data_IF_183271680043
#
_entry.id   IF_183271680043
#
_cell.length_a   1.000
_cell.length_b   1.000
_cell.length_c   1.000
_cell.angle_alpha   90.00
_cell.angle_beta   90.00
_cell.angle_gamma   90.00
#
_symmetry.space_group_name_H-M   'P 1'
#
loop_
_entity.id
_entity.type
_entity.pdbx_description
1 polymer ?
#
# COMPACT_ATOMS: atom_id res chain seq x y z
N UNK A 1 -18.31 7.55 -3.33
CA UNK A 1 -17.69 7.12 -1.60
C UNK A 1 -18.35 5.58 -1.90
N UNK A 2 -17.76 4.58 -1.24
CA UNK A 2 -18.00 2.98 -1.33
C UNK A 2 -18.14 3.21 0.22
N UNK A 3 -18.97 2.46 1.20
CA UNK A 3 -18.92 2.05 2.57
C UNK A 3 -18.60 0.90 2.47
N UNK A 4 -17.52 0.74 3.36
CA UNK A 4 -17.42 -0.98 3.77
C UNK A 4 -17.55 -0.80 5.53
N UNK A 5 -18.35 -0.71 5.38
CA UNK A 5 -18.77 -1.25 7.16
C UNK A 5 -18.87 -2.75 7.39
N UNK A 6 -18.10 -3.29 8.14
CA UNK A 6 -18.64 -4.80 8.70
C UNK A 6 -17.47 -5.60 8.42
N UNK A 7 -16.47 -5.94 8.76
CA UNK A 7 -15.35 -7.20 8.92
C UNK A 7 -14.70 -6.64 9.81
N UNK A 8 -14.58 -7.43 10.77
CA UNK A 8 -14.38 -7.18 12.62
C UNK A 8 -13.52 -8.75 12.48
N UNK A 9 -12.01 -9.18 12.18
CA UNK A 9 -11.44 -10.43 12.43
C UNK A 9 -11.20 -9.97 13.92
N UNK A 10 -11.15 -10.52 14.90
CA UNK A 10 -10.76 -10.78 16.45
C UNK A 10 -9.75 -11.99 16.10
N UNK A 11 -8.10 -12.05 16.27
CA UNK A 11 -7.44 -12.74 16.43
C UNK A 11 -7.26 -12.47 17.64
N UNK A 12 -7.47 -13.82 18.01
CA UNK A 12 -7.24 -14.52 19.53
C UNK A 12 -5.78 -14.47 19.53
N UNK A 13 -5.04 -14.19 20.91
CA UNK A 13 -3.78 -14.68 21.31
C UNK A 13 -3.50 -15.70 21.76
N UNK A 14 -2.75 -16.55 20.38
CA UNK A 14 -2.26 -17.88 21.18
C UNK A 14 -1.54 -17.91 22.35
N UNK A 15 -2.08 -18.75 23.01
CA UNK A 15 -1.07 -19.15 24.34
C UNK A 15 -0.70 -20.54 23.84
N UNK A 16 0.66 -20.33 24.40
CA UNK A 16 1.32 -22.14 23.91
C UNK A 16 0.78 -22.76 24.85
N UNK A 17 0.09 -23.69 24.00
CA UNK A 17 -0.40 -25.06 24.92
C UNK A 17 0.93 -26.47 24.80
N UNK A 18 0.84 -27.27 25.31
CA UNK A 18 1.45 -28.22 25.89
C UNK A 18 0.79 -29.56 26.00
N UNK A 19 0.33 -29.95 25.22
CA UNK A 19 -0.58 -31.10 24.93
C UNK A 19 -0.97 -31.95 23.62
N UNK A 20 -1.32 -32.73 23.39
CA UNK A 20 -1.39 -33.51 22.24
C UNK A 20 -2.81 -32.60 21.60
N UNK A 21 -3.19 -32.76 20.23
CA UNK A 21 -3.66 -31.20 18.85
C UNK A 21 -4.38 -31.44 19.22
N UNK A 22 -5.84 -30.66 19.63
CA UNK A 22 -6.78 -30.68 19.71
C UNK A 22 -8.00 -31.58 18.58
N UNK A 23 -8.82 -32.35 18.50
CA UNK A 23 -9.78 -32.71 17.98
C UNK A 23 -10.31 -31.21 16.63
N UNK A 24 -10.36 -31.40 15.63
CA UNK A 24 -10.76 -30.39 14.77
C UNK A 24 -12.49 -30.57 15.02
N UNK A 25 -12.96 -29.16 15.57
CA UNK A 25 -14.45 -28.78 15.57
C UNK A 25 -14.73 -27.85 15.01
N UNK A 26 -15.60 -27.90 13.78
CA UNK A 26 -16.50 -27.04 13.17
C UNK A 26 -17.45 -25.74 13.90
N UNK A 27 -17.37 -24.83 14.07
CA UNK A 27 -18.46 -24.01 14.77
C UNK A 27 -19.75 -23.61 13.48
N UNK A 28 -21.28 -23.99 13.64
CA UNK A 28 -21.89 -23.64 12.53
C UNK A 28 -22.59 -21.97 13.31
N UNK A 29 -22.09 -21.20 12.72
CA UNK A 29 -22.98 -19.71 13.07
C UNK A 29 -24.44 -19.37 12.32
N UNK A 30 -25.36 -19.62 12.60
CA UNK A 30 -26.51 -19.30 12.08
C UNK A 30 -27.11 -18.18 11.57
N UNK A 31 -26.56 -17.93 10.68
CA UNK A 31 -26.61 -15.75 10.32
C UNK A 31 -28.09 -16.01 9.43
N UNK A 32 -29.31 -16.42 10.09
CA UNK A 32 -30.77 -16.62 9.68
C UNK A 32 -30.77 -15.11 10.04
N UNK A 33 -30.98 -13.91 9.75
CA UNK A 33 -31.82 -12.78 10.00
C UNK A 33 -33.54 -13.14 10.30
N UNK A 34 -33.57 -12.83 12.12
CA UNK A 34 -35.31 -12.80 11.85
C UNK A 34 -35.90 -11.64 11.41
N UNK A 35 -36.71 -12.27 10.70
CA UNK A 35 -37.95 -11.67 9.47
C UNK A 35 -38.97 -12.11 10.59
N UNK A 36 -39.55 -11.18 11.08
CA UNK A 36 -40.75 -10.93 12.16
C UNK A 36 -40.72 -9.47 12.80
N UNK A 37 -42.07 -9.20 12.72
CA UNK A 37 -42.50 -7.88 13.40
C UNK A 37 -42.69 -7.43 14.77
N UNK A 38 -42.09 -8.54 15.81
CA UNK A 38 -42.09 -8.52 17.13
C UNK A 38 -40.99 -9.44 17.68
N UNK A 39 -40.03 -8.24 18.03
CA UNK A 39 -38.95 -9.09 18.99
C UNK A 39 -37.43 -7.49 18.87
N UNK A 40 -39.27 -6.61 19.80
CA UNK A 40 -38.31 -5.27 20.25
C UNK A 40 -37.54 -5.31 21.58
N UNK A 41 -37.75 -6.72 22.86
CA UNK A 41 -37.26 -6.66 23.85
C UNK A 41 -36.69 -7.93 24.26
N UNK A 42 -36.08 -8.49 23.49
CA UNK A 42 -35.06 -9.40 24.29
C UNK A 42 -33.68 -9.31 23.34
N UNK A 43 -32.50 -8.99 23.81
CA UNK A 43 -31.38 -9.31 23.70
C UNK A 43 -31.00 -10.54 24.21
N UNK A 44 -31.14 -11.90 23.59
CA UNK A 44 -30.36 -12.96 24.13
C UNK A 44 -29.28 -13.71 23.14
N UNK A 45 -28.23 -13.50 23.59
CA UNK A 45 -26.55 -13.68 22.70
C UNK A 45 -26.91 -15.09 22.23
N UNK A 46 -26.41 -15.23 21.11
CA UNK A 46 -26.58 -16.11 19.95
C UNK A 46 -25.24 -16.83 20.20
N UNK A 47 -25.55 -18.01 21.23
CA UNK A 47 -25.10 -19.54 21.64
C UNK A 47 -24.47 -19.98 20.16
N UNK A 48 -23.35 -20.38 20.14
CA UNK A 48 -22.72 -20.68 19.00
C UNK A 48 -22.65 -22.57 19.72
N UNK A 49 -22.87 -23.44 18.74
CA UNK A 49 -23.23 -24.87 19.07
C UNK A 49 -21.91 -25.45 18.10
N UNK A 50 -20.41 -26.23 19.11
CA UNK A 50 -19.49 -26.96 18.70
C UNK A 50 -20.24 -28.27 18.11
N UNK A 51 -20.08 -28.88 16.75
CA UNK A 51 -20.22 -29.89 16.15
C UNK A 51 -18.88 -30.65 15.92
N UNK A 52 -18.47 -32.35 16.12
CA UNK A 52 -17.85 -32.86 15.78
C UNK A 52 -17.48 -33.43 14.32
N UNK A 53 -16.85 -32.83 13.43
CA UNK A 53 -16.56 -33.01 12.29
C UNK A 53 -16.70 -34.65 11.74
N UNK A 54 -17.13 -35.99 12.38
CA UNK A 54 -17.55 -37.17 12.24
C UNK A 54 -18.59 -37.61 11.83
N UNK A 55 -19.06 -36.59 11.18
CA UNK A 55 -20.25 -36.64 11.11
C UNK A 55 -20.81 -36.25 9.22
N UNK A 56 -19.53 -36.25 8.31
CA UNK A 56 -19.97 -35.32 7.07
C UNK A 56 -20.27 -36.33 6.13
N UNK A 57 -21.01 -37.29 5.83
CA UNK A 57 -20.67 -37.97 4.53
C UNK A 57 -19.95 -37.69 3.36
N UNK A 58 -19.40 -38.25 2.50
CA UNK A 58 -18.78 -37.81 1.24
C UNK A 58 -17.58 -37.48 1.03
N UNK A 59 -16.27 -38.00 1.64
CA UNK A 59 -14.76 -37.73 1.44
C UNK A 59 -14.31 -38.66 1.30
N UNK A 60 -13.74 -39.25 -0.08
CA UNK A 60 -12.97 -40.21 -0.08
C UNK A 60 -12.14 -41.31 1.17
N UNK A 61 -12.42 -42.31 0.99
CA UNK A 61 -11.47 -43.30 1.44
C UNK A 61 -10.03 -43.53 1.21
N UNK A 62 -9.04 -43.15 1.26
CA UNK A 62 -7.57 -43.80 0.64
C UNK A 62 -7.40 -45.35 1.38
N UNK A 63 -7.52 -46.13 0.78
CA UNK A 63 -7.12 -47.55 1.66
C UNK A 63 -5.25 -47.53 1.41
N UNK A 64 -5.33 -47.47 2.78
CA UNK A 64 -3.70 -47.49 3.52
C UNK A 64 -3.70 -49.26 3.18
N UNK A 65 -2.75 -49.99 2.33
CA UNK A 65 -1.84 -50.94 2.53
C UNK A 65 -0.53 -51.30 2.15
N UNK A 66 0.62 -51.55 3.03
CA UNK A 66 1.13 -52.34 3.03
C UNK A 66 2.00 -52.50 4.42
N UNK A 67 2.33 -53.61 4.92
CA UNK A 67 2.42 -54.24 6.51
C UNK A 67 4.46 -53.89 6.28
N UNK A 68 4.22 -54.22 7.61
CA UNK A 68 5.66 -54.61 8.72
C UNK A 68 6.44 -55.41 7.68
N UNK A 69 7.85 -55.53 7.55
CA UNK A 69 8.47 -56.71 8.05
C UNK A 69 9.55 -56.24 9.15
N UNK A 70 9.80 -56.63 10.04
CA UNK A 70 10.87 -56.46 11.23
C UNK A 70 11.63 -57.65 11.62
N UNK A 71 12.77 -57.73 11.70
CA UNK A 71 13.95 -58.37 12.02
C UNK A 71 15.65 -57.56 11.56
N UNK A 72 16.23 -56.67 12.90
CA UNK A 72 16.96 -57.63 14.19
C UNK A 72 18.48 -57.95 14.05
N UNK A 73 19.00 -57.35 14.84
CA UNK A 73 20.24 -57.73 15.13
C UNK A 73 21.78 -57.49 14.34
N UNK A 74 22.41 -56.35 15.31
CA UNK A 74 24.00 -56.80 14.66
C UNK A 74 24.93 -55.60 14.99
N UNK A 75 25.53 -56.22 15.99
CA UNK A 75 27.09 -55.14 16.66
C UNK A 75 27.94 -54.18 15.79
N UNK A 76 28.52 -52.82 16.22
CA UNK A 76 29.65 -52.82 16.34
C UNK A 76 31.11 -52.76 15.37
N UNK A 77 31.38 -51.46 15.31
CA UNK A 77 33.12 -51.23 15.40
C UNK A 77 33.87 -51.04 13.98
N UNK A 78 34.42 -49.81 14.19
CA UNK A 78 36.03 -49.07 13.93
C UNK A 78 35.96 -49.09 12.41
N UNK A 79 36.90 -48.17 12.26
CA UNK A 79 38.16 -47.91 11.25
C UNK A 79 38.48 -47.94 9.55
N UNK A 80 38.70 -47.05 9.49
CA UNK A 80 39.05 -46.30 8.21
C UNK A 80 41.04 -47.11 7.82
N UNK A 81 41.48 -47.07 6.98
CA UNK A 81 41.80 -46.05 5.75
C UNK A 81 42.38 -46.44 4.47
N UNK A 82 42.60 -45.34 3.50
CA UNK A 82 43.44 -45.32 2.80
C UNK A 82 43.89 -45.87 1.36
N UNK A 83 43.66 -45.23 0.56
CA UNK A 83 44.75 -45.01 -0.31
C UNK A 83 44.76 -45.70 -1.58
N UNK A 84 44.90 -45.07 -3.06
CA UNK A 84 45.68 -45.23 -3.84
C UNK A 84 44.84 -45.76 -5.02
N UNK A 85 45.27 -45.58 -6.22
CA UNK A 85 45.62 -44.69 -7.21
C UNK A 85 45.64 -45.29 -8.70
N UNK A 86 45.80 -43.97 -9.91
CA UNK A 86 45.91 -44.48 -11.11
C UNK A 86 45.65 -45.56 -11.67
N UNK A 87 45.43 -46.02 -13.10
CA UNK A 87 45.89 -45.01 -13.97
C UNK A 87 44.84 -45.45 -15.34
N UNK A 88 44.42 -44.44 -16.26
CA UNK A 88 45.12 -44.70 -17.57
C UNK A 88 45.51 -45.79 -18.95
N UNK A 89 44.32 -46.17 -19.53
CA UNK A 89 45.06 -46.07 -20.96
C UNK A 89 44.04 -45.65 -21.94
N UNK A 90 44.35 -44.68 -23.02
CA UNK A 90 44.13 -44.65 -24.13
C UNK A 90 44.28 -45.60 -25.05
N UNK A 91 43.52 -45.95 -25.74
CA UNK A 91 44.25 -46.48 -27.48
C UNK A 91 42.87 -45.92 -28.53
N UNK A 92 43.28 -45.25 -29.36
CA UNK A 92 42.43 -45.12 -30.68
C UNK A 92 42.90 -46.07 -31.94
N UNK A 93 42.20 -46.09 -32.90
CA UNK A 93 41.61 -46.00 -33.99
C UNK A 93 41.36 -46.65 -35.19
N UNK A 94 39.84 -46.37 -36.11
CA UNK A 94 40.23 -46.38 -37.51
C UNK A 94 39.40 -47.26 -38.46
N UNK A 95 38.38 -46.72 -39.43
CA UNK A 95 38.42 -47.05 -40.58
C UNK A 95 37.17 -48.03 -40.82
N UNK A 96 36.46 -48.06 -41.43
CA UNK A 96 36.28 -47.62 -43.03
C UNK A 96 34.35 -47.63 -43.58
N UNK A 97 34.99 -46.65 -44.51
CA UNK A 97 33.63 -46.11 -45.84
C UNK A 97 32.40 -46.96 -45.77
N UNK A 98 31.29 -45.61 -45.98
CA UNK A 98 30.42 -45.35 -46.78
C UNK A 98 29.55 -45.81 -47.93
N UNK A 99 28.39 -45.62 -47.99
CA UNK A 99 27.50 -44.80 -48.70
C UNK A 99 26.07 -45.19 -48.59
N UNK A 100 24.63 -44.49 -48.07
CA UNK A 100 23.41 -44.59 -47.90
C UNK A 100 22.83 -43.06 -47.45
N UNK A 101 22.08 -42.99 -48.92
CA UNK A 101 21.59 -41.51 -49.05
C UNK A 101 19.87 -41.75 -48.53
N UNK A 102 19.39 -41.22 -47.52
CA UNK A 102 17.93 -40.61 -47.69
C UNK A 102 17.63 -39.75 -46.21
N UNK A 103 16.86 -39.30 -46.36
CA UNK A 103 16.36 -37.69 -46.54
C UNK A 103 16.32 -37.07 -45.82
N UNK A 104 16.24 -35.53 -45.98
CA UNK A 104 16.18 -34.24 -45.37
C UNK A 104 14.82 -34.39 -44.26
N UNK A 105 15.46 -34.53 -42.91
CA UNK A 105 14.34 -33.99 -41.61
C UNK A 105 14.54 -32.36 -41.67
N UNK A 106 13.74 -31.59 -42.12
CA UNK A 106 13.62 -30.68 -41.08
C UNK A 106 13.69 -30.44 -39.69
N UNK A 107 14.84 -29.65 -39.39
CA UNK A 107 15.14 -29.25 -38.48
C UNK A 107 14.12 -28.49 -37.60
N UNK A 108 12.66 -28.48 -37.38
CA UNK A 108 12.19 -27.36 -36.56
C UNK A 108 13.18 -27.47 -35.12
N UNK A 109 13.31 -26.42 -35.15
CA UNK A 109 13.46 -25.44 -33.64
C UNK A 109 12.66 -26.03 -32.47
N UNK A 110 13.15 -27.09 -31.96
CA UNK A 110 12.28 -27.79 -30.66
C UNK A 110 12.78 -26.33 -29.69
N UNK A 111 12.02 -25.54 -29.49
CA UNK A 111 10.82 -24.63 -28.43
C UNK A 111 11.99 -24.96 -27.18
N UNK A 112 13.04 -24.68 -26.67
CA UNK A 112 13.42 -25.04 -25.41
C UNK A 112 12.80 -24.88 -24.25
N UNK A 113 12.50 -25.03 -23.76
CA UNK A 113 11.54 -25.25 -22.42
C UNK A 113 11.49 -24.56 -21.80
N UNK A 114 10.88 -23.30 -22.06
CA UNK A 114 10.99 -22.01 -20.95
C UNK A 114 10.93 -22.61 -19.18
N UNK A 115 12.46 -21.92 -18.43
CA UNK A 115 12.78 -22.67 -17.57
C UNK A 115 11.67 -21.94 -16.35
N UNK A 116 10.83 -22.95 -15.93
CA UNK A 116 9.73 -22.47 -14.55
C UNK A 116 10.53 -21.81 -13.85
N UNK A 117 10.14 -20.53 -13.05
CA UNK A 117 10.62 -19.71 -12.15
C UNK A 117 10.86 -20.94 -11.18
N UNK A 118 12.41 -20.49 -10.58
CA UNK A 118 12.91 -20.93 -9.96
C UNK A 118 11.88 -21.29 -8.58
N UNK A 119 11.20 -22.27 -7.99
CA UNK A 119 10.11 -21.88 -6.86
C UNK A 119 11.82 -21.87 -5.50
N UNK A 120 11.95 -20.65 -5.07
CA UNK A 120 12.79 -20.76 -3.75
C UNK A 120 11.97 -21.64 -2.63
N UNK A 121 12.83 -22.57 -2.34
CA UNK A 121 12.05 -23.69 -1.47
C UNK A 121 11.94 -22.88 -0.02
N UNK A 122 10.72 -22.76 0.34
CA UNK A 122 9.94 -22.38 1.94
C UNK A 122 11.22 -22.92 2.81
N UNK A 123 11.77 -22.53 3.72
CA UNK A 123 12.16 -22.85 4.78
C UNK A 123 13.64 -23.34 4.73
N UNK A 124 14.24 -23.01 3.40
CA UNK A 124 15.94 -23.20 3.32
C UNK A 124 16.41 -21.57 3.94
N UNK A 125 17.40 -21.19 4.68
CA UNK A 125 18.25 -20.08 4.73
C UNK A 125 19.09 -20.41 3.38
N UNK A 126 19.20 -19.14 2.46
CA UNK A 126 20.60 -18.65 2.24
C UNK A 126 21.80 -18.74 2.67
N UNK A 127 22.55 -20.04 2.10
CA UNK A 127 23.34 -20.53 2.24
C UNK A 127 24.83 -19.50 2.23
N UNK A 128 24.47 -18.39 1.38
CA UNK A 128 25.33 -17.29 1.01
C UNK A 128 24.15 -16.02 1.49
N UNK A 129 24.55 -15.01 2.41
CA UNK A 129 24.53 -13.82 3.08
C UNK A 129 24.53 -12.96 1.88
N UNK A 130 23.51 -12.43 1.44
CA UNK A 130 23.26 -10.97 0.61
C UNK A 130 24.18 -10.11 0.68
N UNK A 131 25.20 -9.70 0.10
CA UNK A 131 25.78 -7.91 0.93
C UNK A 131 24.99 -6.75 0.88
N UNK A 132 25.25 -6.17 1.95
CA UNK A 132 24.50 -4.90 2.08
C UNK A 132 24.16 -3.75 1.02
N UNK A 133 25.65 -3.96 0.03
CA UNK A 133 25.30 -3.84 -0.93
C UNK A 133 24.49 -3.65 -1.95
N UNK A 134 24.50 -4.67 -2.05
CA UNK A 134 23.36 -5.96 -2.46
C UNK A 134 21.92 -5.26 -2.86
N UNK A 135 21.78 -5.20 -1.50
CA UNK A 135 20.59 -4.52 -0.62
C UNK A 135 20.23 -3.21 -1.12
N UNK A 136 21.31 -2.35 -1.05
CA UNK A 136 21.22 -0.74 -1.42
C UNK A 136 20.68 -0.81 -2.93
N UNK A 137 21.70 -1.70 -3.37
CA UNK A 137 21.66 -1.16 -5.25
C UNK A 137 20.08 -2.06 -5.84
N UNK A 138 19.49 -3.00 -5.01
CA UNK A 138 18.45 -3.61 -5.28
C UNK A 138 17.05 -2.95 -4.90
N UNK A 139 16.92 -2.29 -3.62
CA UNK A 139 16.58 -1.13 -3.49
C UNK A 139 16.07 0.11 -3.53
N UNK A 140 17.05 0.84 -3.84
CA UNK A 140 17.27 2.16 -4.56
C UNK A 140 16.42 1.87 -6.03
N UNK A 141 15.72 1.56 -6.71
CA UNK A 141 14.82 0.98 -7.59
C UNK A 141 13.05 0.45 -7.16
N UNK A 142 13.01 0.52 -5.64
CA UNK A 142 11.75 -0.08 -4.97
C UNK A 142 10.96 1.58 -4.95
N UNK A 143 9.93 0.94 -5.16
CA UNK A 143 8.72 2.23 -4.51
C UNK A 143 8.99 2.44 -2.97
N UNK A 144 9.02 3.83 -2.97
CA UNK A 144 9.18 4.64 -1.76
C UNK A 144 8.13 3.65 -0.15
N UNK A 145 6.75 3.71 -1.00
CA UNK A 145 6.08 3.09 -0.28
C UNK A 145 6.17 1.79 0.31
N UNK A 146 6.65 0.73 -0.86
CA UNK A 146 7.23 -0.56 -0.19
C UNK A 146 8.45 -0.38 0.24
N UNK A 147 9.11 0.35 0.50
CA UNK A 147 10.40 0.31 1.65
C UNK A 147 9.50 0.93 3.01
N UNK A 148 8.77 1.71 3.02
CA UNK A 148 8.24 1.73 4.29
C UNK A 148 7.34 0.58 5.28
N UNK A 149 6.40 -0.06 3.93
CA UNK A 149 6.12 -1.40 4.09
C UNK A 149 7.12 -2.54 4.55
N UNK A 150 8.19 -2.54 3.97
CA UNK A 150 9.39 -3.37 4.35
C UNK A 150 10.14 -3.28 5.60
N UNK A 151 10.05 -1.61 5.81
CA UNK A 151 10.79 -1.20 7.00
C UNK A 151 9.53 -1.67 8.45
N UNK A 152 8.24 -1.43 8.46
CA UNK A 152 7.36 -1.79 9.32
C UNK A 152 7.14 -3.54 9.49
N UNK A 153 7.58 -4.46 8.45
CA UNK A 153 7.31 -5.63 8.73
C UNK A 153 8.07 -6.60 8.83
N UNK A 154 10.16 -6.21 8.18
CA UNK A 154 10.71 -6.66 8.51
C UNK A 154 11.61 -5.95 8.99
N UNK A 155 12.26 -7.13 10.13
CA UNK A 155 13.07 -6.14 11.06
C UNK A 155 14.46 -6.08 10.32
N UNK A 156 15.32 -7.20 9.68
CA UNK A 156 16.16 -6.83 9.09
C UNK A 156 16.40 -5.59 8.66
N UNK A 157 15.26 -5.30 7.38
CA UNK A 157 15.03 -4.20 6.66
C UNK A 157 15.24 -3.08 7.75
N UNK A 158 13.81 -3.03 8.64
CA UNK A 158 13.62 -1.65 10.04
C UNK A 158 15.22 -1.07 10.06
N UNK A 159 16.64 -2.02 10.61
CA UNK A 159 17.89 -1.48 10.92
C UNK A 159 18.31 -0.92 9.18
N UNK A 160 18.21 -1.56 8.53
CA UNK A 160 18.98 -1.48 6.84
C UNK A 160 18.42 -0.07 6.28
N UNK A 161 17.26 0.27 6.17
CA UNK A 161 16.65 1.42 6.08
C UNK A 161 17.07 2.88 7.25
N UNK A 162 17.13 2.34 8.49
CA UNK A 162 16.91 3.17 9.24
C UNK A 162 18.48 3.85 8.82
N UNK A 163 19.70 2.97 9.12
CA UNK A 163 21.23 3.17 8.76
C UNK A 163 21.50 3.54 7.32
N UNK A 164 20.45 3.48 6.18
CA UNK A 164 21.00 3.83 4.70
C UNK A 164 20.09 5.16 4.24
N UNK A 165 19.99 6.67 4.91
CA UNK A 165 19.10 7.62 4.80
C UNK A 165 18.81 7.97 3.31
N UNK A 166 20.05 8.15 2.63
CA UNK A 166 19.95 8.45 0.98
C UNK A 166 19.51 7.17 0.13
N UNK A 167 19.24 6.27 0.49
CA UNK A 167 18.46 4.65 0.22
C UNK A 167 16.80 5.66 -0.46
N UNK A 168 16.80 6.58 0.59
CA UNK A 168 15.42 7.08 0.23
C UNK A 168 15.09 7.93 -0.78
N UNK A 169 16.24 8.65 -0.81
CA UNK A 169 16.09 9.78 -1.65
C UNK A 169 16.72 9.03 -3.32
N UNK A 170 17.19 8.29 -3.28
CA UNK A 170 17.63 7.28 -4.45
C UNK A 170 16.13 6.73 -5.27
N UNK A 171 15.70 5.66 -4.06
CA UNK A 171 13.81 5.26 -4.23
C UNK A 171 13.13 6.53 -4.73
N UNK A 172 13.38 7.66 -4.57
CA UNK A 172 12.32 8.84 -4.46
C UNK A 172 12.28 9.01 -5.97
N UNK A 173 14.14 9.49 -6.01
CA UNK A 173 14.54 10.10 -7.53
C UNK A 173 13.72 9.22 -8.41
N UNK A 174 14.07 7.61 -8.30
CA UNK A 174 13.85 6.67 -9.50
C UNK A 174 12.58 6.53 -9.91
N UNK A 175 11.76 6.16 -8.75
CA UNK A 175 10.33 5.90 -9.09
C UNK A 175 9.56 7.20 -9.33
N UNK A 176 9.79 8.65 -8.93
CA UNK A 176 9.42 9.98 -9.54
C UNK A 176 9.64 10.54 -10.16
N UNK A 177 10.91 10.19 -10.78
CA UNK A 177 11.58 10.94 -11.63
C UNK A 177 11.54 12.73 -11.02
N UNK A 178 11.48 13.58 -11.88
CA UNK A 178 11.16 14.68 -11.26
C UNK A 178 9.91 15.34 -11.10
N UNK A 179 8.93 14.27 -11.33
CA UNK A 179 7.42 14.45 -11.01
C UNK A 179 7.23 14.88 -9.49
N UNK A 180 7.49 15.01 -8.72
CA UNK A 180 7.44 14.94 -7.22
C UNK A 180 8.43 15.90 -6.60
N UNK A 181 7.54 16.80 -5.91
CA UNK A 181 8.68 17.91 -5.25
C UNK A 181 9.72 17.49 -4.07
N UNK A 182 10.73 18.13 -4.15
CA UNK A 182 11.62 17.84 -3.09
C UNK A 182 11.42 18.40 -2.04
N UNK A 183 11.86 17.61 -0.74
CA UNK A 183 11.23 17.93 0.81
C UNK A 183 12.05 19.16 0.80
N UNK A 184 11.48 19.71 2.21
CA UNK A 184 11.45 20.98 2.30
C UNK A 184 12.98 20.57 3.52
N UNK A 185 13.92 21.49 3.83
CA UNK A 185 15.10 21.25 4.83
C UNK A 185 14.67 20.20 5.87
N UNK A 186 13.09 20.90 6.43
CA UNK A 186 12.70 20.51 7.54
C UNK A 186 12.33 19.08 8.08
N UNK A 187 12.55 18.50 6.53
CA UNK A 187 12.02 16.92 6.47
C UNK A 187 13.15 16.13 6.06
N UNK A 188 13.13 15.40 6.23
CA UNK A 188 14.16 13.93 5.90
C UNK A 188 13.46 13.13 5.03
N UNK A 189 14.24 12.28 3.92
CA UNK A 189 13.65 11.83 3.09
C UNK A 189 12.93 10.45 3.56
N UNK A 190 13.22 10.02 4.74
CA UNK A 190 12.56 8.79 5.21
C UNK A 190 11.44 9.22 5.74
N UNK A 191 11.13 10.79 6.42
CA UNK A 191 9.55 11.50 7.09
C UNK A 191 9.24 12.01 5.97
N UNK A 192 9.89 12.66 4.66
CA UNK A 192 8.95 13.20 3.76
C UNK A 192 7.99 11.56 3.20
N UNK A 193 8.31 10.38 2.90
CA UNK A 193 8.11 9.04 2.21
C UNK A 193 6.95 8.54 3.39
N UNK A 194 7.22 8.83 4.61
CA UNK A 194 6.21 8.59 5.99
C UNK A 194 5.25 9.33 5.43
N UNK A 195 5.32 10.63 5.46
CA UNK A 195 4.61 11.57 4.98
C UNK A 195 3.61 11.55 4.07
N UNK A 196 3.80 10.91 2.87
CA UNK A 196 3.43 10.51 2.07
C UNK A 196 2.46 9.26 1.81
N UNK A 197 2.75 8.19 2.41
CA UNK A 197 2.90 6.88 2.07
C UNK A 197 2.46 6.56 3.39
N UNK A 198 3.05 6.94 4.25
CA UNK A 198 2.53 6.07 5.39
C UNK A 198 0.89 5.94 6.21
N UNK A 199 0.59 5.48 6.94
CA UNK A 199 -0.99 5.54 7.49
C UNK A 199 -0.74 5.84 9.02
N UNK A 200 -2.37 6.41 9.13
CA UNK A 200 -2.46 6.45 10.58
C UNK A 200 -2.41 8.07 10.63
N UNK A 201 -2.81 8.31 12.44
CA UNK A 201 -2.66 10.31 12.65
C UNK A 201 -1.63 10.03 13.41
N UNK A 202 -0.50 10.88 12.89
CA UNK A 202 0.71 11.13 13.69
C UNK A 202 -0.01 12.02 14.76
N UNK A 203 -0.78 12.34 15.72
CA UNK A 203 -1.37 12.73 16.76
C UNK A 203 -1.87 11.49 17.80
N UNK A 204 -3.27 10.92 17.42
CA UNK A 204 -3.89 9.97 18.20
C UNK A 204 -3.50 8.60 17.33
N UNK A 205 -3.19 8.04 16.64
CA UNK A 205 -3.17 6.50 15.78
C UNK A 205 -3.95 6.21 15.28
N UNK A 206 -5.20 7.08 14.67
CA UNK A 206 -5.94 6.50 14.10
C UNK A 206 -5.90 5.98 12.34
N UNK A 207 -5.85 4.87 12.60
CA UNK A 207 -4.89 3.76 11.44
C UNK A 207 -5.72 4.02 10.04
N UNK A 208 -6.97 4.57 10.29
CA UNK A 208 -7.62 4.65 8.75
C UNK A 208 -7.01 6.36 7.89
N UNK A 209 -6.00 6.58 9.14
CA UNK A 209 -5.61 8.68 8.30
C UNK A 209 -4.79 8.35 7.14
N UNK A 210 -5.37 8.84 6.33
CA UNK A 210 -4.52 8.89 5.28
C UNK A 210 -3.96 10.23 4.25
N UNK A 211 -5.14 11.25 4.30
CA UNK A 211 -4.99 12.48 4.40
C UNK A 211 -4.14 13.62 4.90
N UNK A 212 -3.15 14.07 4.04
CA UNK A 212 -2.02 14.80 4.85
C UNK A 212 -2.25 16.07 4.59
N UNK A 213 -1.67 17.27 5.46
CA UNK A 213 -1.71 18.67 5.17
C UNK A 213 -0.62 18.92 5.09
N UNK A 214 -0.45 19.60 3.89
CA UNK A 214 0.88 19.79 3.78
C UNK A 214 1.43 20.91 4.28
N UNK A 215 0.10 21.75 4.43
CA UNK A 215 0.21 23.16 4.94
C UNK A 215 0.95 23.00 6.19
N UNK A 216 0.65 21.71 7.43
CA UNK A 216 1.27 21.50 8.37
C UNK A 216 2.37 20.39 8.36
N UNK A 217 2.65 19.86 7.60
CA UNK A 217 3.60 18.78 7.32
C UNK A 217 3.50 17.40 8.58
N UNK A 218 1.66 17.27 8.27
CA UNK A 218 1.12 16.54 9.32
C UNK A 218 0.34 15.52 8.47
N UNK A 219 0.24 14.16 8.84
CA UNK A 219 -1.13 13.43 8.87
C UNK A 219 -1.89 13.26 9.80
N UNK A 220 -3.31 14.19 9.79
CA UNK A 220 -4.18 14.03 10.85
C UNK A 220 -5.46 13.40 10.49
N UNK A 221 -6.28 12.86 11.52
CA UNK A 221 -7.77 12.54 11.62
C UNK A 221 -8.01 13.94 11.14
N UNK A 222 -9.10 14.50 10.99
CA UNK A 222 -10.27 15.73 11.05
C UNK A 222 -10.30 15.88 12.32
N UNK A 223 -10.99 15.29 13.62
CA UNK A 223 -10.68 15.46 14.95
C UNK A 223 -9.40 15.80 15.24
N UNK A 224 -8.40 15.43 14.76
CA UNK A 224 -6.85 16.36 15.26
C UNK A 224 -6.65 17.56 14.74
N UNK A 225 -6.74 17.31 13.59
CA UNK A 225 -6.59 18.48 12.51
C UNK A 225 -7.59 19.57 13.53
N UNK A 226 -8.87 19.46 13.41
CA UNK A 226 -9.93 20.74 14.26
C UNK A 226 -9.33 21.26 16.10
N UNK A 227 -9.22 19.75 16.55
CA UNK A 227 -8.29 20.18 18.08
C UNK A 227 -7.31 21.17 18.24
N UNK A 228 -6.31 20.66 17.22
CA UNK A 228 -5.00 21.55 16.78
C UNK A 228 -4.88 22.71 16.25
N UNK A 229 -5.41 23.01 15.47
CA UNK A 229 -5.87 24.17 14.46
C UNK A 229 -6.39 25.59 14.57
N UNK A 230 -6.08 26.54 15.09
CA UNK A 230 -6.60 28.08 15.56
C UNK A 230 -6.83 28.91 14.36
N UNK A 231 -8.00 29.31 14.17
CA UNK A 231 -8.38 30.54 12.92
C UNK A 231 -7.78 31.62 13.31
N UNK A 232 -7.53 32.59 12.33
CA UNK A 232 -6.87 33.34 12.56
C UNK A 232 -7.60 34.56 13.36
N UNK A 233 -8.64 34.75 13.69
CA UNK A 233 -9.59 35.40 14.06
C UNK A 233 -9.41 34.96 15.44
N UNK A 234 -9.49 34.05 16.52
CA UNK A 234 -9.12 33.60 17.48
C UNK A 234 -7.84 33.18 18.07
N UNK A 235 -6.77 33.20 17.14
CA UNK A 235 -5.59 33.44 17.23
C UNK A 235 -4.70 34.69 17.50
N UNK A 236 -5.92 36.07 17.38
CA UNK A 236 -5.40 37.42 17.36
C UNK A 236 -5.25 37.22 19.09
N UNK A 237 -5.63 36.79 20.09
CA UNK A 237 -5.75 36.68 21.34
C UNK A 237 -4.54 36.48 21.79
N UNK A 238 -3.41 35.19 21.23
CA UNK A 238 -2.80 35.16 21.36
C UNK A 238 -1.14 35.42 21.19
N UNK A 239 -1.44 36.67 20.18
CA UNK A 239 -0.30 37.99 19.82
C UNK A 239 -0.25 38.59 20.61
N UNK A 240 0.24 38.15 21.98
CA UNK A 240 0.75 39.63 22.65
C UNK A 240 2.29 39.24 23.08
N UNK A 241 2.92 40.48 23.26
CA UNK A 241 4.18 40.43 23.34
C UNK A 241 3.89 40.60 25.64
N UNK A 242 5.37 40.48 26.45
CA UNK A 242 5.06 40.07 27.96
C UNK A 242 4.86 41.04 27.99
N UNK A 243 4.93 42.50 27.40
CA UNK A 243 3.96 44.11 28.03
C UNK A 243 2.46 43.81 27.65
N UNK A 244 2.10 42.74 26.98
CA UNK A 244 0.83 42.70 26.58
C UNK A 244 0.16 43.15 25.46
N UNK A 245 1.22 44.25 24.59
CA UNK A 245 1.25 44.82 23.30
C UNK A 245 0.87 43.83 22.27
N UNK A 246 0.08 44.67 20.66
CA UNK A 246 -0.36 43.70 19.92
C UNK A 246 0.69 43.48 18.96
N UNK A 247 1.07 42.03 19.01
CA UNK A 247 2.40 41.48 18.01
C UNK A 247 1.59 40.89 16.73
N UNK A 248 0.72 40.49 16.43
CA UNK A 248 -0.51 40.56 15.61
C UNK A 248 -0.07 39.85 13.96
N UNK A 249 1.00 41.19 13.89
CA UNK A 249 2.30 41.10 12.29
C UNK A 249 2.99 39.95 12.12
N UNK A 250 3.55 39.73 13.25
CA UNK A 250 4.59 38.56 12.84
C UNK A 250 3.77 37.23 12.47
N UNK A 251 2.00 36.77 12.19
CA UNK A 251 1.72 35.93 12.06
C UNK A 251 1.71 35.29 10.39
N UNK A 252 2.32 36.10 9.55
CA UNK A 252 2.78 36.05 8.22
C UNK A 252 3.82 35.13 8.63
N UNK A 253 4.76 34.48 9.64
CA UNK A 253 5.99 34.10 9.68
C UNK A 253 5.49 32.68 9.98
N UNK A 254 4.18 32.32 10.02
CA UNK A 254 3.35 31.22 10.31
C UNK A 254 2.50 30.16 8.85
N UNK A 255 3.09 29.15 8.94
CA UNK A 255 2.30 28.31 7.85
C UNK A 255 1.06 28.55 8.19
N UNK A 256 0.44 28.79 6.90
CA UNK A 256 -1.06 28.47 7.45
C UNK A 256 -1.99 27.59 6.24
N UNK A 257 -3.07 27.06 7.04
CA UNK A 257 -4.36 26.49 6.02
C UNK A 257 -5.73 27.23 5.88
N UNK A 258 -6.41 26.25 4.82
CA UNK A 258 -7.30 27.33 4.92
C UNK A 258 -8.85 26.15 5.11
N UNK A 259 -9.30 26.84 5.74
CA UNK A 259 -11.05 25.97 5.64
C UNK A 259 -12.29 26.66 5.36
N UNK A 260 -12.84 25.67 4.65
CA UNK A 260 -14.48 26.78 4.39
C UNK A 260 -15.49 27.04 5.77
N UNK A 261 -16.10 27.51 5.45
CA UNK A 261 -17.44 27.80 6.34
C UNK A 261 -17.88 26.79 6.99
N UNK A 262 -17.70 25.43 6.56
CA UNK A 262 -17.92 24.38 7.25
C UNK A 262 -16.66 23.31 8.06
N UNK A 263 -15.87 23.63 8.23
CA UNK A 263 -14.78 23.51 8.71
C UNK A 263 -13.85 22.12 8.03
N UNK A 264 -14.20 22.10 7.24
CA UNK A 264 -13.11 21.36 6.43
C UNK A 264 -12.08 22.47 5.14
N UNK A 265 -10.69 21.48 5.81
CA UNK A 265 -9.71 21.51 5.05
C UNK A 265 -9.71 21.71 3.59
N UNK A 266 -9.46 22.76 2.82
CA UNK A 266 -9.39 23.03 1.29
C UNK A 266 -8.42 23.58 0.93
N UNK A 267 -7.27 23.77 1.55
CA UNK A 267 -6.15 24.03 0.86
C UNK A 267 -4.33 24.79 1.55
N UNK A 268 -3.94 24.56 1.09
CA UNK A 268 -2.54 25.78 2.29
C UNK A 268 -3.44 26.86 1.75
N UNK A 269 -3.19 27.54 2.81
CA UNK A 269 -3.26 29.04 2.89
C UNK A 269 -2.35 30.09 2.81
N UNK A 270 -2.24 32.00 2.69
CA UNK A 270 -3.34 32.36 3.47
C UNK A 270 -4.89 32.26 2.61
N UNK A 271 -6.06 32.45 3.34
CA UNK A 271 -7.12 32.72 2.42
C UNK A 271 -7.44 34.27 1.93
N UNK A 272 -7.41 34.55 0.70
CA UNK A 272 -7.81 35.62 -0.20
C UNK A 272 -9.68 35.76 -0.21
N UNK A 273 -10.37 34.55 -0.16
CA UNK A 273 -12.04 34.89 -0.09
C UNK A 273 -12.33 34.89 1.62
N UNK A 274 -13.52 35.98 1.67
CA UNK A 274 -14.11 36.14 2.88
C UNK A 274 -14.96 35.11 3.52
N UNK A 275 -15.74 33.91 2.39
CA UNK A 275 -15.58 32.30 3.04
C UNK A 275 -14.91 31.92 3.49
N UNK A 276 -13.66 31.66 2.95
CA UNK A 276 -12.62 31.18 3.18
C UNK A 276 -11.80 31.61 5.11
N UNK A 277 -11.48 30.52 5.98
CA UNK A 277 -10.68 31.25 7.16
C UNK A 277 -9.38 30.29 6.89
N UNK A 278 -8.39 31.46 7.04
CA UNK A 278 -7.16 31.01 7.20
C UNK A 278 -7.06 30.42 8.81
N UNK A 279 -6.39 29.21 8.96
CA UNK A 279 -6.11 28.35 10.19
C UNK A 279 -4.70 28.33 10.36
N UNK A 280 -4.19 28.46 11.62
CA UNK A 280 -2.54 28.23 11.92
C UNK A 280 -2.90 26.91 12.93
N UNK A 281 -1.40 26.40 13.10
CA UNK A 281 -1.41 25.84 14.10
C UNK A 281 -1.21 26.28 15.74
N UNK A 282 -2.13 25.63 16.45
CA UNK A 282 -1.78 26.42 18.04
C UNK A 282 -0.65 26.00 18.58
N UNK A 283 0.54 25.31 18.30
CA UNK A 283 2.36 24.55 18.74
C UNK A 283 2.37 25.61 18.20
N UNK A 284 2.35 26.17 16.57
CA UNK A 284 3.44 27.00 16.09
C UNK A 284 3.10 28.56 16.44
N UNK A 285 1.84 29.07 16.53
CA UNK A 285 1.33 30.43 17.52
C UNK A 285 2.31 30.69 18.58
N UNK A 286 2.30 29.75 19.44
CA UNK A 286 3.18 29.77 20.74
C UNK A 286 4.18 29.69 21.03
N UNK A 287 5.17 29.19 20.01
CA UNK A 287 6.24 28.93 19.50
C UNK A 287 6.63 29.82 18.79
N UNK A 288 5.98 30.60 18.01
CA UNK A 288 6.62 32.10 17.23
C UNK A 288 6.71 32.52 18.48
N UNK A 289 5.40 33.32 19.25
CA UNK A 289 5.25 34.35 20.35
C UNK A 289 6.45 34.07 21.20
N UNK A 290 6.62 33.14 21.97
CA UNK A 290 7.60 32.57 22.56
C UNK A 290 8.98 33.18 22.06
N UNK A 291 9.38 32.88 20.91
CA UNK A 291 10.80 33.53 20.15
C UNK A 291 10.30 34.96 19.89
N UNK A 292 9.69 35.21 19.35
CA UNK A 292 9.51 37.12 19.58
C UNK A 292 10.01 37.34 20.69
N UNK A 293 9.29 37.01 21.72
CA UNK A 293 9.60 37.39 23.11
C UNK A 293 10.36 37.17 23.71
N UNK A 294 11.81 36.47 23.14
CA UNK A 294 12.85 35.98 23.90
C UNK A 294 13.59 36.38 22.82
N UNK A 295 13.51 36.81 21.51
CA UNK A 295 14.48 37.81 20.94
C UNK A 295 14.75 38.81 21.12
N UNK A 296 13.48 39.88 21.45
CA UNK A 296 13.25 41.24 21.58
C UNK A 296 13.95 41.33 22.96
N UNK A 297 13.70 40.24 24.29
CA UNK A 297 14.71 40.64 25.37
C UNK A 297 16.44 40.07 25.25
N UNK A 298 16.47 39.48 24.56
CA UNK A 298 18.04 39.25 24.20
C UNK A 298 18.66 40.24 23.60
N UNK A 299 17.91 40.63 22.93
CA UNK A 299 18.51 41.91 21.59
C UNK A 299 17.84 43.24 22.26
N UNK A 300 17.08 43.51 23.27
CA UNK A 300 16.90 44.82 23.69
C UNK A 300 16.79 46.09 23.01
N UNK A 301 18.17 46.41 22.64
CA UNK A 301 18.82 47.58 22.62
C UNK A 301 19.12 47.91 20.88
N UNK A 302 18.77 46.48 20.04
CA UNK A 302 19.16 46.50 18.72
C UNK A 302 17.35 46.00 18.10
N UNK A 303 16.80 45.32 18.70
CA UNK A 303 15.81 44.51 18.21
C UNK A 303 14.81 45.48 17.36
N UNK A 304 14.53 46.59 17.63
CA UNK A 304 14.08 47.68 17.13
C UNK A 304 14.13 47.43 15.60
N UNK A 305 15.51 47.88 14.88
CA UNK A 305 15.91 47.34 13.73
C UNK A 305 15.83 46.01 13.23
N UNK A 306 16.65 45.17 14.44
CA UNK A 306 16.59 43.95 13.89
C UNK A 306 15.48 42.90 13.35
N UNK A 307 14.09 43.20 14.34
CA UNK A 307 13.01 42.71 14.32
C UNK A 307 12.87 42.45 12.45
N UNK A 308 12.66 43.53 11.61
CA UNK A 308 12.51 43.39 10.16
C UNK A 308 12.90 42.54 9.61
N UNK A 309 14.77 42.09 9.99
CA UNK A 309 15.25 41.17 9.33
C UNK A 309 15.23 40.08 9.54
N UNK A 310 14.68 39.68 11.16
CA UNK A 310 14.41 38.49 11.70
C UNK A 310 12.78 38.20 10.95
N UNK A 311 12.25 38.84 10.83
CA UNK A 311 10.34 38.09 10.08
C UNK A 311 10.68 38.13 8.87
N UNK A 312 11.69 39.13 8.03
CA UNK A 312 11.89 38.36 6.71
C UNK A 312 12.43 37.34 6.10
N UNK A 313 13.22 36.82 7.37
CA UNK A 313 14.20 35.39 6.90
C UNK A 313 12.82 34.53 7.58
N UNK A 314 11.75 34.70 8.36
CA UNK A 314 10.86 33.41 8.79
C UNK A 314 10.04 33.86 8.19
N UNK A 315 9.60 34.70 7.25
CA UNK A 315 8.72 34.77 5.87
C UNK A 315 9.20 34.02 4.86
N UNK A 316 10.27 34.28 4.41
CA UNK A 316 11.30 33.60 3.25
C UNK A 316 10.90 31.98 3.42
N UNK A 317 10.75 31.50 4.61
CA UNK A 317 11.02 30.21 4.93
C UNK A 317 9.08 29.78 4.91
N UNK A 318 8.81 30.26 5.03
CA UNK A 318 7.08 30.16 5.28
C UNK A 318 6.26 30.25 3.75
N UNK A 319 7.45 31.14 2.90
CA UNK A 319 7.00 31.14 1.96
C UNK A 319 7.40 29.86 0.37
N UNK A 320 8.55 29.46 1.35
CA UNK A 320 9.29 28.18 0.23
C UNK A 320 8.24 27.11 0.50
N UNK A 321 7.84 27.34 1.95
CA UNK A 321 7.35 25.86 2.93
C UNK A 321 5.79 25.89 2.25
N UNK A 322 5.17 27.44 1.42
CA UNK A 322 4.02 27.18 1.04
C UNK A 322 3.51 26.49 -0.22
N UNK A 323 4.75 27.26 -0.75
CA UNK A 323 5.02 26.66 -2.15
C UNK A 323 5.09 25.14 -2.60
N UNK A 324 6.18 24.59 -1.68
CA UNK A 324 6.22 23.14 -1.70
C UNK A 324 4.87 22.98 -1.30
N UNK A 325 3.89 23.19 -0.40
CA UNK A 325 2.81 22.37 -0.02
C UNK A 325 1.83 22.40 -1.45
N UNK A 326 1.72 23.73 -1.88
CA UNK A 326 1.09 23.86 -3.18
C UNK A 326 1.55 23.10 -4.31
N UNK A 327 2.34 22.61 -4.28
CA UNK A 327 3.22 22.23 -5.61
C UNK A 327 2.46 20.52 -4.90
N UNK A 328 2.53 20.07 -3.47
CA UNK A 328 2.61 18.37 -3.46
C UNK A 328 1.07 18.87 -3.67
N UNK A 329 -0.10 19.31 -3.33
CA UNK A 329 -1.49 19.04 -3.40
C UNK A 329 -1.49 19.20 -4.86
N UNK A 330 -1.30 19.57 -5.48
CA UNK A 330 -1.30 20.12 -7.47
C UNK A 330 -1.13 18.79 -7.46
N UNK A 331 0.03 18.09 -7.59
CA UNK A 331 0.80 16.86 -7.77
C UNK A 331 -0.09 15.56 -7.43
N UNK A 332 -0.44 15.82 -5.93
CA UNK A 332 -1.45 14.34 -5.58
C UNK A 332 -3.07 14.32 -6.39
N UNK A 333 -3.16 16.04 -6.32
CA UNK A 333 -4.64 15.94 -7.79
C UNK A 333 -4.81 15.67 -9.27
N UNK A 334 -3.71 16.38 -9.43
CA UNK A 334 -3.09 15.57 -10.87
C UNK A 334 -2.93 14.12 -10.68
N UNK A 335 -2.06 13.53 -10.04
CA UNK A 335 -1.90 12.01 -9.62
C UNK A 335 -3.36 11.28 -9.57
N UNK A 336 -4.33 11.78 -8.98
CA UNK A 336 -5.86 11.46 -8.91
C UNK A 336 -6.72 10.97 -9.95
N UNK A 337 -6.55 12.93 -10.45
CA UNK A 337 -7.02 13.00 -11.52
C UNK A 337 -6.59 12.22 -12.97
N UNK A 338 -5.53 12.02 -12.76
CA UNK A 338 -4.96 10.95 -14.15
C UNK A 338 -5.49 9.45 -13.71
N UNK A 339 -5.66 9.24 -12.96
CA UNK A 339 -5.75 7.87 -12.59
C UNK A 339 -7.02 7.73 -13.01
N UNK A 340 -8.11 8.51 -12.43
CA UNK A 340 -9.76 8.65 -13.12
C UNK A 340 -9.50 8.53 -14.14
N UNK A 341 -9.40 9.42 -15.26
CA UNK A 341 -9.24 9.39 -16.95
C UNK A 341 -8.37 8.24 -17.47
N UNK A 342 -7.73 7.57 -16.46
CA UNK A 342 -7.09 6.03 -17.14
C UNK A 342 -8.13 5.42 -16.83
N UNK A 343 -9.09 5.27 -15.87
CA UNK A 343 -9.94 4.41 -15.22
C UNK A 343 -11.45 4.77 -15.91
N UNK A 344 -11.81 5.72 -16.21
CA UNK A 344 -12.56 6.00 -17.39
C UNK A 344 -12.64 5.32 -18.62
N UNK A 345 -10.93 5.82 -19.67
CA UNK A 345 -10.89 5.15 -21.07
C UNK A 345 -10.49 3.74 -20.44
N UNK A 346 -10.22 3.16 -19.85
CA UNK A 346 -10.56 1.81 -19.66
C UNK A 346 -11.98 1.13 -19.98
N UNK A 347 -12.92 1.56 -18.70
CA UNK A 347 -14.40 1.05 -19.06
C UNK A 347 -15.17 1.59 -20.44
N UNK A 348 -14.45 2.65 -21.00
CA UNK A 348 -15.01 3.13 -22.57
C UNK A 348 -14.93 2.03 -23.47
N UNK A 349 -13.21 1.56 -23.50
CA UNK A 349 -12.53 0.48 -24.46
C UNK A 349 -13.52 -0.92 -24.31
N UNK A 350 -14.14 -1.10 -23.03
CA UNK A 350 -14.29 -2.33 -22.55
C UNK A 350 -15.59 -2.23 -23.13
N UNK A 351 -16.64 -1.45 -23.12
CA UNK A 351 -17.99 -0.89 -23.55
C UNK A 351 -17.49 -1.05 -25.03
N UNK A 352 -16.68 -0.35 -26.06
CA UNK A 352 -16.68 -0.40 -27.55
C UNK A 352 -16.04 -2.25 -27.71
N UNK A 353 -14.91 -2.86 -27.21
CA UNK A 353 -14.79 -3.97 -27.22
C UNK A 353 -15.92 -4.97 -27.30
N UNK A 354 -16.55 -4.89 -25.71
CA UNK A 354 -17.49 -5.85 -25.73
C UNK A 354 -19.45 -5.77 -26.72
N UNK A 355 -19.65 -4.71 -27.15
CA UNK A 355 -20.09 -4.16 -28.12
C UNK A 355 -19.77 -4.65 -29.47
N UNK A 356 -18.85 -4.46 -30.01
CA UNK A 356 -17.97 -5.08 -31.21
C UNK A 356 -18.31 -6.87 -30.97
N UNK A 357 -17.83 -7.07 -30.40
CA UNK A 357 -18.02 -8.91 -30.29
C UNK A 357 -19.43 -9.37 -29.82
N UNK A 358 -20.54 -8.62 -29.18
CA UNK A 358 -21.36 -8.89 -29.24
C UNK A 358 -23.14 -8.75 -30.57
N UNK A 359 -22.26 -7.59 -31.49
CA UNK A 359 -22.76 -7.71 -32.75
C UNK A 359 -22.19 -8.77 -33.73
N UNK A 360 -21.00 -9.55 -33.54
CA UNK A 360 -20.32 -10.82 -34.17
C UNK A 360 -21.19 -11.79 -33.15
N UNK A 361 -22.54 -11.55 -32.89
CA UNK A 361 -22.96 -12.73 -32.07
C UNK A 361 -24.06 -13.23 -33.27
N UNK A 362 -25.09 -14.88 -33.14
CA UNK A 362 -25.97 -15.12 -33.99
C UNK A 362 -26.99 -15.78 -32.74
N UNK A 363 -28.19 -14.87 -32.43
CA UNK A 363 -28.29 -13.46 -33.01
C UNK A 363 -27.60 -12.27 -32.48
N UNK A 364 -27.47 -11.33 -33.29
CA UNK A 364 -26.20 -10.33 -32.58
C UNK A 364 -27.24 -9.32 -31.26
N UNK A 365 -26.73 -8.94 -30.59
CA UNK A 365 -27.36 -8.38 -29.31
C UNK A 365 -26.51 -6.70 -29.41
N UNK A 366 -27.96 -6.14 -29.37
CA UNK A 366 -27.59 -4.61 -30.06
C UNK A 366 -27.32 -4.03 -28.63
N UNK A 367 -26.66 -2.86 -28.69
CA UNK A 367 -26.28 -2.01 -27.32
C UNK A 367 -26.90 -2.13 -26.35
N UNK A 368 -28.29 -0.99 -26.81
CA UNK A 368 -29.79 -0.93 -26.14
C UNK A 368 -30.14 -2.29 -25.03
N UNK A 369 -29.62 -3.85 -25.96
CA UNK A 369 -30.19 -5.00 -24.91
C UNK A 369 -28.95 -5.18 -24.49
N UNK A 370 -28.08 -4.65 -24.28
CA UNK A 370 -26.65 -4.98 -23.71
C UNK A 370 -26.91 -4.26 -22.51
N UNK A 371 -27.25 -2.19 -22.19
CA UNK A 371 -27.09 -2.11 -21.41
C UNK A 371 -28.71 -2.13 -20.18
N UNK A 372 -29.67 -2.82 -20.46
CA UNK A 372 -30.56 -3.88 -20.13
C UNK A 372 -30.09 -4.78 -19.14
N UNK A 373 -29.13 -6.01 -19.49
CA UNK A 373 -28.43 -6.94 -18.82
C UNK A 373 -27.37 -6.69 -17.81
N UNK A 374 -27.71 -6.94 -16.58
CA UNK A 374 -27.44 -7.05 -15.68
C UNK A 374 -25.82 -6.86 -15.66
N UNK A 375 -25.26 -8.26 -16.33
CA UNK A 375 -23.41 -8.63 -16.62
C UNK A 375 -23.16 -7.77 -17.46
N UNK A 376 -23.13 -7.36 -18.59
CA UNK A 376 -23.17 -6.02 -19.08
C UNK A 376 -22.20 -4.96 -18.03
N UNK A 377 -23.08 -4.43 -17.43
CA UNK A 377 -23.11 -3.17 -16.85
C UNK A 377 -22.00 -3.10 -15.76
N UNK A 378 -22.21 -4.71 -15.20
CA UNK A 378 -21.57 -5.26 -14.00
C UNK A 378 -19.61 -4.82 -15.03
N UNK A 379 -19.53 -6.01 -16.11
CA UNK A 379 -18.47 -6.11 -16.59
C UNK A 379 -17.63 -4.95 -17.35
N UNK A 380 -18.63 -3.60 -17.45
CA UNK A 380 -18.04 -2.30 -18.09
C UNK A 380 -17.42 -1.68 -17.25
N UNK A 381 -18.49 -1.95 -15.89
CA UNK A 381 -17.59 -1.12 -14.44
C UNK A 381 -16.69 -1.54 -13.92
N UNK A 382 -15.76 -2.55 -14.53
CA UNK A 382 -14.39 -2.94 -14.30
C UNK A 382 -13.47 -1.88 -15.08
N UNK A 383 -12.59 -1.02 -14.26
CA UNK A 383 -11.70 -0.21 -14.87
C UNK A 383 -10.62 -1.56 -14.95
N UNK A 384 -10.08 -2.70 -16.06
CA UNK A 384 -9.36 -2.83 -16.34
C UNK A 384 -9.59 -3.21 -18.13
N UNK A 385 -8.11 -3.15 -18.66
CA UNK A 385 -8.06 -3.39 -20.41
C UNK A 385 -9.20 -4.60 -20.69
N UNK A 386 -10.24 -4.69 -21.94
CA UNK A 386 -10.80 -5.18 -22.11
C UNK A 386 -9.67 -6.48 -22.91
N UNK A 387 -10.06 -7.52 -22.58
CA UNK A 387 -8.99 -9.10 -23.06
C UNK A 387 -10.30 -10.48 -23.89
N UNK A 388 -10.08 -11.17 -24.54
CA UNK A 388 -10.90 -12.44 -24.65
C UNK A 388 -11.29 -13.00 -23.68
N UNK A 389 -10.81 -13.48 -22.77
CA UNK A 389 -11.18 -14.13 -21.44
C UNK A 389 -12.36 -13.43 -20.85
N UNK A 390 -11.83 -12.00 -20.37
CA UNK A 390 -13.38 -11.10 -20.19
C UNK A 390 -14.52 -11.40 -20.57
N UNK A 391 -14.17 -11.37 -21.97
CA UNK A 391 -15.63 -11.59 -23.04
C UNK A 391 -16.11 -12.37 -22.69
N UNK A 392 -15.64 -13.98 -22.92
CA UNK A 392 -16.01 -15.53 -22.50
C UNK A 392 -16.53 -15.72 -21.56
N UNK A 393 -16.04 -14.78 -20.47
CA UNK A 393 -16.79 -14.87 -18.81
C UNK A 393 -18.55 -14.34 -19.21
N UNK A 394 -18.33 -12.98 -19.84
CA UNK A 394 -19.57 -12.08 -20.17
C UNK A 394 -20.62 -13.00 -20.93
N UNK A 395 -20.03 -13.38 -22.57
CA UNK A 395 -20.54 -13.90 -23.29
C UNK A 395 -22.02 -14.72 -22.80
N UNK A 396 -21.90 -15.88 -22.09
CA UNK A 396 -23.09 -17.20 -21.81
C UNK A 396 -23.91 -16.50 -21.19
N UNK A 397 -23.47 -15.07 -20.09
CA UNK A 397 -24.30 -14.82 -19.31
C UNK A 397 -25.29 -13.39 -19.98
N UNK A 398 -24.48 -12.93 -20.95
CA UNK A 398 -25.21 -11.62 -21.89
C UNK A 398 -26.46 -12.51 -22.69
N UNK A 399 -25.94 -13.68 -23.53
CA UNK A 399 -26.91 -14.47 -24.20
C UNK A 399 -28.25 -14.61 -23.72
N UNK A 400 -27.75 -15.18 -22.46
CA UNK A 400 -28.60 -16.17 -21.92
C UNK A 400 -29.92 -14.50 -21.31
N UNK A 401 -29.50 -13.39 -20.50
CA UNK A 401 -29.95 -12.45 -20.12
C UNK A 401 -30.77 -11.69 -21.52
N UNK A 402 -30.62 -11.57 -22.93
CA UNK A 402 -30.61 -10.88 -23.47
C UNK A 402 -31.69 -11.68 -24.16
N UNK A 403 -31.61 -12.97 -24.25
CA UNK A 403 -32.74 -14.17 -24.88
C UNK A 403 -34.58 -13.73 -23.69
N UNK A 404 -34.15 -13.39 -22.48
CA UNK A 404 -35.14 -12.99 -21.36
C UNK A 404 -35.58 -11.61 -21.65
N UNK A 405 -35.17 -10.74 -22.19
CA UNK A 405 -35.25 -9.33 -22.78
C UNK A 405 -36.86 -9.65 -24.15
#
# INVERSE_FOLDING_TARGET
MVNSKNVAFKVNKQVPVRGPPPQPFGTVINCRKPTGKRAINRIEEVRSQQVPLSKVPGVFEVESNRKRGIDDVGDDDHTAPSKRSSCSRDNSPAFTMSPGFRPEERIFPTLRPRAKPTKLRRGKALSKEIDLDCWFTILRFADPAQLLEMRDKIASCYRFLRDNPTLWKHSRKHYYKDSLPEPPAELTEFQYAHLRHGHGCMSCGAIQTRKTYWAFLRRWCKNCLQKKTIKETEARDMFKDDDGGDISFISKCLPSGIFDSWGNFVGVGPAHAHSLKTVFLVSDVEKLVAQFNQEARDNLGTWHAEMRTWMNEKVKLVEERREFAQKMEQWEDSARSSKSFDYQGRKEARKTFFVEKAAQLTPPICLRQMELCPAYRRSVAIPKEPNMTSWLQLKPKLEKEAAEL
#
